data_IF_390281819423
#
_entry.id   IF_390281819423
#
_cell.length_a   1.000
_cell.length_b   1.000
_cell.length_c   1.000
_cell.angle_alpha   90.00
_cell.angle_beta   90.00
_cell.angle_gamma   90.00
#
_symmetry.space_group_name_H-M   'P 1'
#
loop_
_entity.id
_entity.type
_entity.pdbx_description
1 polymer ?
#
# COMPACT_ATOMS: atom_id res chain seq x y z
N UNK A 1 -4.64 -9.43 -14.48
CA UNK A 1 -6.12 -9.22 -14.67
C UNK A 1 -6.39 -7.56 -12.93
N UNK A 2 -5.42 -7.33 -12.60
CA UNK A 2 -5.46 -6.41 -11.67
C UNK A 2 -5.45 -5.16 -12.16
N UNK A 3 -4.90 -4.92 -13.24
CA UNK A 3 -5.41 -3.52 -13.90
C UNK A 3 -6.86 -3.91 -14.70
N UNK A 4 -7.16 -4.32 -15.09
CA UNK A 4 -7.93 -4.63 -16.44
C UNK A 4 -7.50 -5.77 -17.37
N UNK A 5 -7.93 -5.91 -18.72
CA UNK A 5 -7.66 -6.07 -19.37
C UNK A 5 -8.51 -5.71 -20.55
N UNK A 6 -8.31 -5.75 -22.04
CA UNK A 6 -8.43 -5.77 -23.49
C UNK A 6 -9.00 -3.82 -23.56
N UNK A 7 -9.50 -2.73 -24.03
CA UNK A 7 -10.12 -1.89 -24.32
C UNK A 7 -10.01 -1.02 -23.15
N UNK A 8 -10.32 -1.75 -21.96
CA UNK A 8 -10.27 -1.18 -21.03
C UNK A 8 -9.12 -1.36 -19.85
N UNK A 9 -8.10 -1.84 -20.65
CA UNK A 9 -6.93 -2.19 -19.33
C UNK A 9 -6.92 -0.42 -19.20
N UNK A 10 -6.26 -0.77 -17.51
CA UNK A 10 -6.28 0.76 -17.11
C UNK A 10 -4.79 1.66 -17.67
N UNK A 11 -5.01 2.85 -18.44
CA UNK A 11 -3.95 3.40 -18.46
C UNK A 11 -3.58 3.65 -17.68
N UNK A 12 -3.28 4.07 -16.75
CA UNK A 12 -2.29 4.61 -15.54
C UNK A 12 -1.26 2.79 -15.05
N UNK A 13 -1.33 2.01 -15.70
CA UNK A 13 -0.92 0.73 -15.17
C UNK A 13 0.78 0.71 -15.02
N UNK A 14 1.42 1.35 -15.91
CA UNK A 14 2.63 1.82 -15.99
C UNK A 14 2.68 2.64 -14.79
N UNK A 15 2.13 3.94 -14.70
CA UNK A 15 2.54 4.71 -13.83
C UNK A 15 2.04 4.60 -11.91
N UNK A 16 1.22 3.33 -12.05
CA UNK A 16 0.50 2.56 -10.56
C UNK A 16 2.41 1.81 -10.27
N UNK A 17 2.41 1.03 -11.23
CA UNK A 17 3.73 0.33 -10.34
C UNK A 17 4.89 0.86 -10.13
N UNK A 18 5.39 1.67 -11.25
CA UNK A 18 6.49 2.69 -10.67
C UNK A 18 6.58 3.32 -9.35
N UNK A 19 5.09 3.80 -8.99
CA UNK A 19 4.97 4.76 -7.77
C UNK A 19 4.90 3.57 -6.92
N UNK A 20 4.33 2.50 -7.17
CA UNK A 20 4.33 1.48 -5.97
C UNK A 20 5.50 0.89 -5.59
N UNK A 21 6.52 0.88 -6.42
CA UNK A 21 7.89 0.07 -6.45
C UNK A 21 8.53 1.31 -5.64
N UNK A 22 8.52 2.55 -6.19
CA UNK A 22 9.34 3.56 -5.71
C UNK A 22 8.95 3.70 -3.97
N UNK A 23 7.87 3.53 -3.65
CA UNK A 23 7.50 3.65 -2.60
C UNK A 23 7.55 2.80 -1.40
N UNK A 24 6.92 1.55 -2.17
CA UNK A 24 7.01 0.43 -0.97
C UNK A 24 8.99 0.49 -0.62
N UNK A 25 9.75 0.55 -1.64
CA UNK A 25 11.07 0.33 -1.70
C UNK A 25 11.45 1.69 -0.92
N UNK A 26 11.43 2.40 -0.77
CA UNK A 26 11.65 3.74 -0.10
C UNK A 26 11.00 3.52 1.45
N UNK A 27 9.88 3.03 1.58
CA UNK A 27 9.40 3.18 2.96
C UNK A 27 10.34 1.47 3.69
N UNK A 28 10.36 0.98 3.35
CA UNK A 28 10.91 -0.32 3.68
C UNK A 28 12.40 -0.29 4.01
N UNK A 29 13.07 0.75 2.98
CA UNK A 29 14.46 0.87 3.37
C UNK A 29 15.08 1.90 4.41
N UNK A 30 13.64 2.79 4.49
CA UNK A 30 13.91 4.17 5.17
C UNK A 30 13.62 3.26 6.78
N UNK A 31 12.91 2.52 7.19
CA UNK A 31 11.86 2.03 7.97
C UNK A 31 12.24 0.73 8.11
N UNK A 32 13.35 -0.21 8.58
CA UNK A 32 13.93 -1.23 7.87
C UNK A 32 13.05 -2.23 9.40
N UNK A 33 12.52 -1.86 10.28
CA UNK A 33 12.09 -2.45 11.75
C UNK A 33 10.22 -1.97 11.55
N UNK A 34 9.65 -1.45 10.54
CA UNK A 34 8.73 -1.07 10.80
C UNK A 34 7.50 -2.35 10.87
N UNK A 35 7.05 -2.34 11.99
CA UNK A 35 5.83 -2.73 12.31
C UNK A 35 4.17 -1.92 12.58
N UNK A 36 3.12 -3.06 12.76
CA UNK A 36 1.99 -2.68 13.04
C UNK A 36 2.03 -1.84 14.80
N UNK A 37 1.49 -0.83 15.13
CA UNK A 37 1.25 -0.56 15.91
C UNK A 37 0.58 -0.97 17.42
N UNK A 38 -0.66 -2.10 16.33
CA UNK A 38 -1.65 -2.33 16.89
C UNK A 38 -1.71 -4.04 16.10
N UNK A 39 -2.65 -4.76 16.89
CA UNK A 39 -2.78 -6.09 16.33
C UNK A 39 -3.62 -6.15 14.87
N UNK A 40 -3.39 -7.16 14.28
CA UNK A 40 -3.93 -7.18 12.69
C UNK A 40 -5.33 -7.15 12.76
N UNK A 41 -5.93 -7.81 12.93
CA UNK A 41 -7.45 -7.84 13.16
C UNK A 41 -8.52 -6.44 14.17
N UNK A 42 -7.47 -5.74 14.74
CA UNK A 42 -7.73 -4.54 14.90
C UNK A 42 -7.76 -3.48 13.34
N UNK A 43 -7.83 -3.41 12.65
CA UNK A 43 -7.01 -2.68 11.09
C UNK A 43 -8.81 -2.77 10.71
N UNK A 44 -9.01 -1.48 10.62
CA UNK A 44 -10.26 -1.08 9.79
C UNK A 44 -10.13 -0.86 8.66
N UNK A 45 -10.71 -2.22 7.67
CA UNK A 45 -10.75 -2.56 6.27
C UNK A 45 -12.47 -1.30 5.84
N UNK A 46 -11.56 -0.63 4.66
CA UNK A 46 -12.90 0.28 3.85
C UNK A 46 -13.59 -0.55 3.30
N UNK A 47 -15.36 0.02 3.64
CA UNK A 47 -16.15 -0.50 2.88
C UNK A 47 -16.74 0.16 2.09
N UNK A 48 -15.88 -0.16 0.80
CA UNK A 48 -16.07 0.03 -0.66
C UNK A 48 -16.34 -1.02 -1.37
N UNK A 49 -17.02 -0.63 -2.92
CA UNK A 49 -17.14 -2.23 -3.75
C UNK A 49 -16.09 -1.79 -4.76
N UNK A 50 -14.96 -0.82 -4.80
CA UNK A 50 -13.96 -0.07 -5.82
C UNK A 50 -12.50 -0.22 -5.39
N UNK A 51 -12.12 0.19 -4.20
CA UNK A 51 -10.82 -0.14 -3.38
C UNK A 51 -10.89 -0.63 -2.24
N UNK A 52 -10.05 -1.76 -2.69
CA UNK A 52 -9.78 -3.25 -1.08
C UNK A 52 -8.58 -2.45 -0.17
N UNK A 53 -8.99 -1.82 0.63
CA UNK A 53 -7.30 -1.53 1.37
C UNK A 53 -8.38 -0.75 3.36
N UNK A 54 -6.83 -0.51 3.80
CA UNK A 54 -6.96 -0.29 5.21
C UNK A 54 -7.61 1.12 5.05
N UNK A 55 -8.41 1.86 6.05
CA UNK A 55 -8.60 2.85 6.02
C UNK A 55 -7.63 3.73 6.85
N UNK A 56 -6.79 3.37 7.61
CA UNK A 56 -5.58 3.53 8.03
C UNK A 56 -4.85 2.18 8.64
N UNK A 57 -3.40 2.51 8.57
CA UNK A 57 -2.43 1.67 9.03
C UNK A 57 -1.36 1.93 10.14
N UNK A 58 -2.10 1.75 11.28
CA UNK A 58 -1.26 2.35 12.61
C UNK A 58 0.22 1.42 12.32
N UNK A 59 1.54 2.35 12.58
CA UNK A 59 2.72 1.51 12.52
C UNK A 59 3.67 1.99 13.76
N UNK A 60 4.62 1.72 13.82
CA UNK A 60 6.03 2.29 14.86
C UNK A 60 6.89 1.71 13.06
N UNK A 61 7.74 2.84 13.44
CA UNK A 61 9.15 2.97 12.94
C UNK A 61 10.11 3.09 13.32
N UNK A 62 11.38 2.61 12.94
CA UNK A 62 12.18 3.27 13.63
C UNK A 62 13.18 4.16 12.91
N UNK A 63 12.79 5.73 13.74
CA UNK A 63 13.63 7.05 12.52
C UNK A 63 14.81 6.42 12.91
N UNK A 64 15.21 6.38 11.51
CA UNK A 64 17.14 6.27 11.54
C UNK A 64 17.51 7.80 11.46
N UNK A 65 18.23 8.00 12.56
CA UNK A 65 18.37 9.96 12.40
C UNK A 65 19.10 10.34 11.30
#
# INVERSE_FOLDING_TARGET
>A
LAFGHGIHRCLGAPLARAEAEIALRAVLRRFPALRLAVPPDHIIWRRTRLVHGPESLPVLGDARR
#
